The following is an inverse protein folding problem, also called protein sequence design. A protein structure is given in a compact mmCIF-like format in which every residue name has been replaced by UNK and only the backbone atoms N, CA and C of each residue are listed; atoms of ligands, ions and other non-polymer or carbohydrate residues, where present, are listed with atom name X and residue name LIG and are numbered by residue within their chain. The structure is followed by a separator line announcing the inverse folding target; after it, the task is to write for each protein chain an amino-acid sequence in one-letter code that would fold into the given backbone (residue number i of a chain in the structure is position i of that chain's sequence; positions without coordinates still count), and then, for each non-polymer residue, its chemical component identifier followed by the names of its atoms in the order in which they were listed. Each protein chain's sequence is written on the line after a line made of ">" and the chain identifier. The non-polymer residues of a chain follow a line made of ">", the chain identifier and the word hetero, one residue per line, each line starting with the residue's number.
data_IF_177529238175
#
_entry.id   IF_177529238175
#
_cell.length_a   1.000
_cell.length_b   1.000
_cell.length_c   1.000
_cell.angle_alpha   90.00
_cell.angle_beta   90.00
_cell.angle_gamma   90.00
#
_symmetry.space_group_name_H-M   'P 1'
#
loop_
_entity.id
_entity.type
_entity.pdbx_description
1 polymer ?
#
# COMPACT_ATOMS: atom_id res chain seq x y z
N UNK A 1 17.50 19.31 2.43
CA UNK A 1 16.18 20.17 3.35
C UNK A 1 15.56 19.00 4.17
N UNK A 2 15.66 18.93 5.16
CA UNK A 2 14.82 18.32 6.00
C UNK A 2 13.12 18.55 6.07
N UNK A 3 12.90 17.37 5.07
CA UNK A 3 11.66 17.98 5.34
C UNK A 3 10.28 17.37 6.32
N UNK A 4 9.67 18.11 7.38
CA UNK A 4 8.92 18.23 8.37
C UNK A 4 7.90 17.57 8.07
N UNK A 5 8.19 16.91 9.31
CA UNK A 5 6.53 16.50 9.70
C UNK A 5 5.13 17.09 9.13
N UNK A 6 4.42 16.73 8.21
CA UNK A 6 3.44 17.89 7.92
C UNK A 6 1.77 17.21 8.55
N UNK A 7 1.68 16.76 9.54
CA UNK A 7 0.69 15.71 9.67
C UNK A 7 0.24 15.74 11.32
N UNK A 8 -0.89 15.67 11.63
CA UNK A 8 -1.36 16.26 12.88
C UNK A 8 -2.67 15.52 13.32
N UNK A 9 -2.69 14.22 13.68
CA UNK A 9 -3.99 13.49 13.23
C UNK A 9 -4.91 14.88 14.49
N UNK A 10 -4.57 15.40 15.30
CA UNK A 10 -5.97 16.31 15.87
C UNK A 10 -5.90 17.19 15.67
N UNK A 11 -5.48 17.67 14.35
CA UNK A 11 -6.28 18.93 13.63
C UNK A 11 -6.53 18.63 12.26
N UNK A 12 -7.04 17.39 12.45
CA UNK A 12 -7.85 16.89 11.27
C UNK A 12 -9.30 16.69 11.62
N UNK A 13 -10.16 17.53 10.49
CA UNK A 13 -11.59 18.16 10.37
C UNK A 13 -12.23 17.24 9.43
N UNK A 14 -13.03 15.90 10.48
CA UNK A 14 -14.08 15.30 9.86
C UNK A 14 -15.14 15.65 9.67
N UNK A 15 -15.78 15.87 7.90
CA UNK A 15 -16.77 16.21 7.51
C UNK A 15 -17.88 15.82 8.18
N UNK A 16 -18.65 16.99 9.13
CA UNK A 16 -19.60 16.28 9.97
C UNK A 16 -20.96 15.54 9.27
N UNK A 17 -21.35 15.65 7.90
CA UNK A 17 -21.95 14.90 7.48
C UNK A 17 -22.25 13.71 7.24
N UNK A 18 -21.40 12.96 7.02
CA UNK A 18 -21.01 11.48 6.88
C UNK A 18 -21.26 10.77 8.14
N UNK A 19 -20.73 11.15 9.21
CA UNK A 19 -20.77 10.62 10.65
C UNK A 19 -21.76 10.82 11.63
N UNK A 20 -23.11 11.44 11.03
CA UNK A 20 -24.00 11.42 11.68
C UNK A 20 -25.29 10.46 11.70
N UNK A 21 -25.01 9.54 10.51
CA UNK A 21 -25.86 8.62 9.51
C UNK A 21 -24.98 7.59 9.88
N UNK A 22 -23.82 6.99 9.91
CA UNK A 22 -23.64 5.58 9.49
C UNK A 22 -22.76 5.10 11.05
N UNK A 23 -23.54 4.04 11.61
CA UNK A 23 -23.36 3.80 13.18
C UNK A 23 -22.26 2.81 12.81
N UNK A 24 -21.51 2.53 11.84
CA UNK A 24 -20.15 1.56 11.61
C UNK A 24 -18.86 2.61 11.41
N UNK A 25 -19.22 4.08 11.25
CA UNK A 25 -18.06 4.96 11.28
C UNK A 25 -17.22 5.02 13.01
N UNK A 26 -16.10 5.55 12.82
CA UNK A 26 -15.39 5.74 13.62
C UNK A 26 -14.34 6.33 13.14
N UNK A 27 -14.20 7.29 13.77
CA UNK A 27 -12.63 8.27 13.43
C UNK A 27 -11.15 7.78 13.84
N UNK A 28 -10.22 8.09 13.19
CA UNK A 28 -8.91 7.61 13.58
C UNK A 28 -7.99 7.95 14.77
N UNK A 29 -8.54 9.36 15.55
CA UNK A 29 -8.48 9.75 16.88
C UNK A 29 -8.55 9.01 17.54
N UNK A 30 -10.45 8.36 17.51
CA UNK A 30 -10.88 7.87 18.67
C UNK A 30 -10.37 6.70 18.80
N UNK A 31 -9.10 5.74 18.29
CA UNK A 31 -8.74 4.32 17.96
C UNK A 31 -6.62 4.43 18.40
N UNK A 32 -6.71 3.69 19.28
CA UNK A 32 -5.33 3.32 19.66
C UNK A 32 -4.33 3.27 18.30
N UNK A 33 -3.61 4.51 18.08
CA UNK A 33 -3.20 4.37 16.56
C UNK A 33 -1.27 4.85 16.92
N UNK A 34 -0.16 4.25 16.25
CA UNK A 34 0.69 5.48 15.73
C UNK A 34 1.45 5.26 14.80
N UNK A 35 2.75 6.14 15.01
CA UNK A 35 3.39 5.97 13.26
C UNK A 35 4.35 4.92 13.43
N UNK A 36 4.72 4.19 12.79
CA UNK A 36 6.54 4.20 12.40
C UNK A 36 7.33 5.06 11.75
N UNK A 37 7.86 5.52 12.79
CA UNK A 37 8.46 6.93 13.09
C UNK A 37 9.86 6.45 12.15
N UNK A 38 10.44 5.35 12.58
CA UNK A 38 12.01 5.02 12.11
C UNK A 38 11.81 5.68 10.34
N UNK A 39 11.18 5.57 9.92
CA UNK A 39 10.70 5.06 8.18
C UNK A 39 10.41 6.78 7.86
N UNK A 40 10.80 7.76 7.03
CA UNK A 40 10.57 8.82 6.40
C UNK A 40 10.29 8.78 4.98
N UNK A 41 9.00 8.97 4.84
CA UNK A 41 8.55 8.33 3.48
C UNK A 41 8.90 9.60 2.36
N UNK A 42 8.96 10.65 2.18
CA UNK A 42 9.67 11.69 1.67
C UNK A 42 11.04 11.82 1.52
N UNK A 43 11.96 10.73 1.96
CA UNK A 43 13.01 10.97 1.50
C UNK A 43 13.57 9.79 0.30
N UNK A 44 13.30 9.73 -0.61
CA UNK A 44 13.20 8.29 -1.46
C UNK A 44 14.61 8.66 -2.28
N UNK A 45 15.14 7.54 -2.54
CA UNK A 45 15.83 7.82 -3.42
C UNK A 45 15.71 8.39 -4.99
N UNK A 46 16.98 8.72 -5.98
CA UNK A 46 16.38 9.28 -7.22
C UNK A 46 17.17 8.12 -8.01
N UNK A 47 16.18 7.90 -9.23
CA UNK A 47 15.81 6.70 -9.70
C UNK A 47 16.27 7.50 -11.41
N UNK A 48 16.24 8.23 -11.68
CA UNK A 48 16.85 8.75 -12.98
C UNK A 48 18.22 8.01 -13.55
N UNK A 49 18.11 7.74 -14.70
CA UNK A 49 19.29 6.46 -14.98
C UNK A 49 20.75 7.29 -15.05
N UNK A 50 20.78 8.49 -15.55
CA UNK A 50 21.83 9.28 -14.84
C UNK A 50 22.22 9.31 -13.42
N UNK A 51 21.40 9.33 -12.72
CA UNK A 51 21.91 9.99 -10.89
C UNK A 51 21.66 8.02 -10.68
N UNK A 52 21.28 7.27 -11.29
CA UNK A 52 21.94 5.66 -10.51
C UNK A 52 23.23 5.54 -10.72
N UNK A 53 23.82 6.02 -12.14
CA UNK A 53 24.79 5.84 -12.23
C UNK A 53 26.11 6.38 -11.46
N UNK A 54 25.57 7.53 -10.93
CA UNK A 54 26.48 8.78 -9.77
C UNK A 54 25.94 7.92 -8.14
N UNK A 55 25.30 7.05 -8.06
CA UNK A 55 24.62 7.05 -6.62
C UNK A 55 23.57 8.03 -5.92
N UNK A 56 23.14 8.97 -6.63
CA UNK A 56 22.26 9.80 -6.45
C UNK A 56 21.21 9.05 -5.58
N UNK A 57 20.60 9.39 -4.49
CA UNK A 57 19.56 9.06 -3.75
C UNK A 57 18.65 9.76 -3.01
N UNK A 58 18.42 10.66 -3.39
CA UNK A 58 17.19 11.64 -2.90
C UNK A 58 16.35 12.46 -4.17
N UNK A 59 15.06 11.96 -3.98
CA UNK A 59 14.08 12.43 -4.97
C UNK A 59 12.71 12.98 -4.36
N UNK A 60 12.23 13.92 -3.95
CA UNK A 60 10.74 14.44 -3.86
C UNK A 60 9.65 13.97 -4.71
N UNK A 61 10.04 13.50 -6.11
CA UNK A 61 8.99 13.12 -7.57
C UNK A 61 8.43 11.85 -7.05
N UNK A 62 8.72 11.24 -6.30
CA UNK A 62 8.34 9.64 -6.03
C UNK A 62 6.85 9.90 -5.21
N UNK A 63 6.04 9.06 -5.35
CA UNK A 63 4.57 8.91 -4.62
C UNK A 63 4.87 7.01 -4.34
N UNK A 64 4.30 7.69 -2.96
CA UNK A 64 4.38 6.15 -2.59
C UNK A 64 3.23 5.51 -2.93
N UNK A 65 2.83 4.23 -2.93
CA UNK A 65 1.59 3.44 -3.25
C UNK A 65 1.47 1.84 -2.65
N UNK A 66 2.87 1.04 -2.70
CA UNK A 66 2.37 0.13 -2.22
C UNK A 66 3.33 -0.61 -1.32
N UNK A 67 2.76 -1.08 0.22
CA UNK A 67 3.45 -1.48 1.04
C UNK A 67 3.49 -3.06 1.34
N UNK A 68 4.69 -3.89 1.65
CA UNK A 68 4.35 -4.80 2.55
C UNK A 68 5.56 -5.48 2.97
N UNK A 69 5.12 -5.66 4.27
CA UNK A 69 6.13 -6.39 5.58
C UNK A 69 6.12 -7.54 5.34
N UNK A 70 7.33 -8.34 5.13
CA UNK A 70 8.55 -9.74 5.57
C UNK A 70 8.79 -9.30 7.25
N UNK A 71 9.66 -10.80 7.50
CA UNK A 71 9.91 -10.58 8.67
C UNK A 71 11.50 -9.88 8.93
N UNK A 72 11.86 -9.58 7.83
CA UNK A 72 13.04 -8.40 7.86
C UNK A 72 13.09 -7.47 7.34
N UNK A 73 12.21 -7.15 6.28
CA UNK A 73 12.01 -5.95 5.57
C UNK A 73 10.63 -5.48 5.43
N UNK A 74 10.49 -3.88 5.42
CA UNK A 74 9.49 -3.56 4.90
C UNK A 74 9.57 -2.76 4.01
N UNK A 75 8.88 -3.20 2.64
CA UNK A 75 8.95 -2.89 0.94
C UNK A 75 8.37 -2.03 0.71
N UNK A 76 8.54 -1.01 -0.02
CA UNK A 76 7.56 -0.13 -0.08
C UNK A 76 8.02 0.32 -1.99
N UNK A 77 6.63 0.55 -2.69
CA UNK A 77 6.56 0.41 -4.10
C UNK A 77 6.52 2.23 -4.11
N UNK A 78 6.94 2.89 -4.56
CA UNK A 78 6.68 3.94 -5.36
C UNK A 78 6.37 4.24 -7.21
N UNK A 79 5.83 5.52 -7.84
CA UNK A 79 6.46 5.84 -9.17
C UNK A 79 7.25 7.23 -9.19
N UNK A 80 7.64 7.66 -10.15
CA UNK A 80 7.90 9.16 -10.02
C UNK A 80 7.10 9.73 -10.78
N UNK A 81 6.93 11.04 -10.08
CA UNK A 81 6.02 11.85 -11.46
C UNK A 81 6.95 12.52 -12.27
N UNK A 82 8.19 12.39 -12.68
CA UNK A 82 9.31 12.64 -13.79
C UNK A 82 8.86 11.72 -14.96
N UNK A 83 8.94 11.77 -16.28
CA UNK A 83 9.12 11.22 -17.07
C UNK A 83 10.89 10.06 -17.31
N UNK A 84 11.41 10.33 -16.59
CA UNK A 84 12.56 10.06 -17.17
C UNK A 84 13.43 9.09 -15.88
N UNK A 85 12.18 8.93 -14.88
CA UNK A 85 12.90 8.18 -13.47
C UNK A 85 12.04 6.93 -13.60
N UNK A 86 12.93 5.89 -13.59
CA UNK A 86 12.21 4.40 -12.54
C UNK A 86 11.39 4.38 -11.62
N UNK A 87 9.91 3.68 -11.51
CA UNK A 87 9.55 3.23 -10.33
C UNK A 87 10.29 2.52 -9.39
N UNK A 88 10.13 2.71 -8.28
CA UNK A 88 11.25 2.22 -7.07
C UNK A 88 10.40 0.86 -6.30
N UNK A 89 11.12 -0.18 -5.72
CA UNK A 89 11.07 -0.60 -5.06
C UNK A 89 12.14 -0.70 -3.50
N UNK A 90 11.80 0.15 -2.54
CA UNK A 90 12.54 0.17 -1.73
C UNK A 90 12.70 -0.49 -0.37
N UNK A 91 13.52 -0.82 0.06
CA UNK A 91 13.66 -1.69 1.01
C UNK A 91 14.74 -1.33 2.57
N UNK A 92 13.89 -1.31 3.65
CA UNK A 92 14.05 -0.85 4.54
C UNK A 92 14.17 -1.98 5.67
N UNK A 93 14.88 -2.03 6.45
CA UNK A 93 15.12 -3.01 8.25
C UNK A 93 14.16 -2.94 8.73
N UNK A 94 13.49 -4.12 8.58
CA UNK A 94 11.82 -3.54 9.68
C UNK A 94 12.06 -3.37 11.47
N UNK A 95 13.54 -3.47 11.58
CA UNK A 95 13.56 -3.69 12.96
C UNK A 95 14.22 -2.48 13.48
N UNK A 96 14.80 -1.50 12.38
CA UNK A 96 16.17 -0.50 13.06
C UNK A 96 15.20 0.73 11.80
N UNK A 97 14.75 0.46 10.61
CA UNK A 97 13.82 1.24 9.77
C UNK A 97 14.97 2.11 8.92
N UNK A 98 16.20 1.00 8.67
CA UNK A 98 17.50 1.91 7.93
C UNK A 98 16.72 1.74 6.18
N UNK A 99 17.09 2.62 5.81
CA UNK A 99 17.19 2.32 4.52
C UNK A 99 18.27 0.99 3.97
N UNK A 100 18.18 -0.04 3.00
CA UNK A 100 19.08 -1.05 2.70
C UNK A 100 19.21 -0.53 1.17
N UNK A 101 18.14 -0.63 0.12
CA UNK A 101 18.61 -0.42 -1.00
C UNK A 101 17.13 -0.48 -1.70
N UNK A 102 18.01 0.55 -2.96
CA UNK A 102 16.50 0.57 -3.85
C UNK A 102 16.59 0.14 -5.45
N UNK A 103 15.22 -1.02 -5.41
CA UNK A 103 15.48 -1.80 -6.89
C UNK A 103 14.60 -0.85 -7.91
N UNK A 104 15.59 -0.13 -9.01
CA UNK A 104 14.41 0.46 -9.92
C UNK A 104 13.80 -0.50 -10.70
N UNK A 105 12.30 0.31 -10.78
CA UNK A 105 11.38 -1.08 -11.84
C UNK A 105 10.94 -0.21 -13.07
N UNK A 106 10.05 -0.57 -13.44
CA UNK A 106 9.63 -0.30 -14.97
C UNK A 106 8.83 1.00 -14.82
N UNK A 107 9.36 2.32 -15.67
CA UNK A 107 8.79 3.77 -15.47
C UNK A 107 7.65 3.81 -16.07
N UNK A 108 7.36 2.79 -16.52
CA UNK A 108 5.70 3.13 -17.27
C UNK A 108 4.58 2.33 -16.15
N UNK A 109 5.39 2.02 -15.20
CA UNK A 109 4.40 1.72 -14.00
C UNK A 109 3.93 2.30 -12.86
N UNK A 110 2.93 2.10 -12.17
CA UNK A 110 2.49 2.87 -11.40
C UNK A 110 3.46 2.14 -9.70
N UNK A 111 3.18 0.83 -10.27
CA UNK A 111 3.69 0.11 -9.35
C UNK A 111 2.50 0.08 -7.44
N UNK A 112 1.35 0.04 -8.02
CA UNK A 112 -0.08 0.23 -7.11
C UNK A 112 0.11 -0.93 -5.58
N UNK A 113 0.80 -1.43 -5.83
CA UNK A 113 0.94 -2.57 -4.98
C UNK A 113 1.99 -3.85 -4.98
N UNK A 114 2.10 -3.94 -3.92
CA UNK A 114 3.05 -5.16 -3.56
C UNK A 114 2.87 -6.42 -2.29
N UNK A 115 3.07 -7.34 -2.41
CA UNK A 115 2.90 -8.57 -1.79
C UNK A 115 4.23 -9.40 -1.81
N UNK A 116 4.17 -10.15 -0.77
CA UNK A 116 5.18 -11.41 -0.61
C UNK A 116 4.69 -12.91 -0.09
N UNK A 117 4.73 -13.96 -0.81
CA UNK A 117 4.34 -14.67 -1.15
C UNK A 117 4.57 -16.02 -0.17
N UNK A 118 6.49 -15.39 0.19
CA UNK A 118 7.02 -16.49 0.81
C UNK A 118 8.46 -17.11 0.31
N UNK A 119 8.02 -16.65 -1.03
CA UNK A 119 9.22 -17.01 -1.85
C UNK A 119 9.42 -16.11 -2.51
N UNK A 120 8.79 -15.21 -3.32
CA UNK A 120 8.36 -13.91 -3.86
C UNK A 120 7.84 -13.24 -3.78
N UNK A 121 8.18 -11.72 -4.63
CA UNK A 121 7.65 -10.58 -4.13
C UNK A 121 6.93 -9.96 -5.45
N UNK A 122 5.65 -9.61 -5.66
CA UNK A 122 5.10 -9.39 -6.66
C UNK A 122 4.23 -7.96 -6.50
N UNK A 123 4.36 -6.95 -7.69
CA UNK A 123 4.52 -5.96 -8.11
C UNK A 123 3.42 -5.25 -8.79
N UNK A 124 2.01 -4.68 -8.84
CA UNK A 124 1.61 -4.24 -10.08
C UNK A 124 1.76 -3.60 -10.79
N UNK A 125 1.34 -3.98 -12.02
CA UNK A 125 1.61 -3.26 -13.09
C UNK A 125 0.80 -2.69 -13.61
N UNK A 126 -0.26 -1.64 -13.80
CA UNK A 126 -1.54 -1.78 -14.01
C UNK A 126 -1.89 -1.15 -15.72
N UNK A 127 -0.37 -0.77 -15.99
CA UNK A 127 -0.76 0.17 -17.29
C UNK A 127 -0.31 -1.39 -18.45
N UNK A 128 0.02 -2.35 -18.03
CA UNK A 128 0.53 -3.36 -19.10
C UNK A 128 -0.56 -4.66 -18.65
N UNK A 129 -1.10 -4.45 -17.74
CA UNK A 129 -2.15 -5.78 -17.23
C UNK A 129 -1.73 -6.79 -16.68
N UNK A 130 -0.42 -6.75 -15.90
CA UNK A 130 0.02 -8.04 -15.39
C UNK A 130 0.69 -7.44 -14.00
N UNK A 131 1.01 -8.73 -13.57
CA UNK A 131 1.69 -8.27 -12.03
C UNK A 131 3.33 -8.89 -12.48
N UNK A 132 4.20 -7.73 -11.83
CA UNK A 132 5.76 -8.59 -12.00
C UNK A 132 6.21 -9.40 -10.49
N UNK A 133 7.13 -10.57 -11.05
CA UNK A 133 7.57 -11.47 -10.12
C UNK A 133 9.10 -11.09 -9.64
N UNK A 134 9.45 -10.63 -8.45
CA UNK A 134 11.01 -10.49 -8.03
C UNK A 134 11.30 -11.67 -7.00
N UNK A 135 12.46 -12.12 -7.33
CA UNK A 135 12.65 -13.12 -6.07
C UNK A 135 13.21 -12.22 -5.12
N UNK A 136 12.32 -13.12 -3.83
CA UNK A 136 12.92 -12.71 -2.45
C UNK A 136 14.69 -12.27 -1.89
N UNK A 137 14.81 -13.82 -2.65
CA UNK A 137 16.79 -14.15 -2.70
C UNK A 137 17.22 -12.93 -3.19
N UNK A 138 16.67 -12.65 -4.04
CA UNK A 138 17.20 -11.58 -4.71
C UNK A 138 17.68 -9.87 -4.23
N UNK A 139 15.73 -9.94 -3.50
CA UNK A 139 15.63 -8.52 -3.20
C UNK A 139 16.87 -8.62 -1.66
N UNK A 140 17.03 -10.02 -0.76
CA UNK A 140 17.90 -10.00 0.37
C UNK A 140 19.29 -9.88 -0.23
N UNK A 141 19.58 -10.12 -1.29
CA UNK A 141 20.87 -10.78 -1.83
C UNK A 141 21.19 -8.74 -2.48
N UNK A 142 20.69 -8.59 -2.78
CA UNK A 142 20.68 -6.73 -3.33
C UNK A 142 20.81 -5.85 -1.74
N UNK A 143 20.10 -6.33 -0.68
CA UNK A 143 19.85 -5.20 0.62
C UNK A 143 21.37 -5.27 1.22
N UNK A 144 22.00 -6.43 1.76
CA UNK A 144 22.98 -6.72 1.94
C UNK A 144 24.06 -6.54 1.13
N UNK A 145 24.54 -7.06 -0.25
CA UNK A 145 25.65 -6.64 -1.02
C UNK A 145 25.69 -5.28 -1.32
N UNK A 146 24.55 -4.72 -1.83
CA UNK A 146 24.26 -3.08 -2.62
C UNK A 146 23.73 -2.29 -1.12
N UNK A 147 23.82 -2.03 -0.51
CA UNK A 147 23.21 -1.25 1.09
C UNK A 147 23.48 0.06 0.73
N UNK A 148 22.50 0.85 0.55
CA UNK A 148 22.80 2.31 0.00
C UNK A 148 22.23 2.48 -1.46
N UNK A 149 22.76 2.07 -1.93
CA UNK A 149 22.98 1.76 -3.63
C UNK A 149 21.47 1.98 -4.88
N UNK A 150 21.35 2.14 -5.16
CA UNK A 150 19.85 2.25 -6.28
C UNK A 150 20.74 0.90 -7.55
N UNK A 151 19.80 0.28 -7.94
CA UNK A 151 19.68 -0.66 -8.52
C UNK A 151 19.26 -1.08 -9.80
N UNK A 152 19.28 -1.14 -11.25
CA UNK A 152 18.24 -1.11 -12.18
C UNK A 152 17.91 -2.95 -11.40
N UNK A 153 16.77 -3.31 -11.35
CA UNK A 153 16.48 -4.70 -11.35
C UNK A 153 15.13 -5.22 -12.83
N UNK A 154 15.09 -4.00 -13.88
CA UNK A 154 13.97 -3.88 -14.82
C UNK A 154 14.18 -5.81 -15.58
N UNK A 155 15.60 -6.02 -15.55
CA UNK A 155 15.89 -7.59 -16.32
C UNK A 155 16.35 -8.82 -15.37
N UNK A 156 15.46 -8.40 -14.41
CA UNK A 156 15.15 -9.49 -13.12
C UNK A 156 14.00 -9.88 -13.24
N UNK A 157 12.75 -9.29 -13.34
CA UNK A 157 11.62 -9.56 -13.16
C UNK A 157 10.71 -10.27 -14.34
N UNK A 158 10.43 -10.93 -13.80
CA UNK A 158 9.00 -11.06 -14.82
C UNK A 158 7.53 -11.38 -14.49
N UNK A 159 7.25 -11.20 -15.75
CA UNK A 159 5.96 -10.54 -16.61
C UNK A 159 4.49 -12.05 -16.23
N UNK A 160 4.04 -11.82 -15.44
CA UNK A 160 2.07 -12.61 -15.35
C UNK A 160 1.46 -11.69 -15.46
N UNK A 161 0.85 -12.00 -17.27
CA UNK A 161 -0.56 -11.03 -17.40
C UNK A 161 -1.62 -11.94 -16.85
N UNK A 162 -2.60 -10.54 -15.98
CA UNK A 162 -3.86 -10.86 -15.82
C UNK A 162 -5.10 -10.50 -15.92
N UNK A 163 -6.07 -10.81 -15.73
CA UNK A 163 -7.00 -10.74 -16.23
C UNK A 163 -8.25 -9.66 -15.79
N UNK A 164 -7.85 -8.78 -14.45
CA UNK A 164 -8.05 -7.74 -13.69
C UNK A 164 -7.09 -6.85 -13.82
N UNK A 165 -7.27 -5.35 -14.37
CA UNK A 165 -6.49 -4.02 -13.89
C UNK A 165 -5.88 -4.52 -12.51
N UNK A 166 -4.42 -4.62 -12.14
CA UNK A 166 -3.69 -4.94 -10.77
C UNK A 166 -3.70 -3.68 -10.63
N UNK A 167 -4.77 -3.06 -9.57
CA UNK A 167 -4.55 -1.19 -9.00
C UNK A 167 -3.96 -1.58 -7.29
N UNK A 168 -3.75 -3.03 -6.63
CA UNK A 168 -3.30 -3.25 -5.37
C UNK A 168 -3.77 -4.87 -5.47
N UNK A 169 -2.67 -5.78 -4.55
CA UNK A 169 -2.47 -7.10 -4.27
C UNK A 169 -1.95 -7.50 -2.90
N UNK A 170 -2.47 -8.52 -2.72
CA UNK A 170 -2.18 -9.00 -1.46
C UNK A 170 -1.84 -10.30 -1.61
N UNK A 171 -1.01 -11.30 -0.51
CA UNK A 171 -1.31 -12.46 -0.43
C UNK A 171 -1.98 -13.07 1.15
N UNK A 172 -2.63 -13.96 0.78
CA UNK A 172 -3.35 -14.89 1.81
C UNK A 172 -4.22 -16.04 1.24
N UNK A 173 -4.16 -16.90 2.00
CA UNK A 173 -4.24 -18.50 1.86
C UNK A 173 -3.75 -18.99 0.94
N UNK A 174 -2.58 -19.25 0.26
CA UNK A 174 -2.05 -19.61 -0.63
C UNK A 174 -2.56 -18.88 -1.85
N UNK A 175 -2.81 -17.65 -1.88
CA UNK A 175 -3.71 -16.76 -3.45
C UNK A 175 -3.25 -15.52 -3.39
N UNK A 176 -2.77 -14.92 -4.83
CA UNK A 176 -2.76 -13.99 -4.67
C UNK A 176 -4.07 -13.04 -5.04
N UNK A 177 -4.11 -11.87 -4.20
CA UNK A 177 -5.19 -10.98 -4.51
C UNK A 177 -5.35 -9.89 -5.52
N UNK A 178 -5.86 -9.73 -6.14
CA UNK A 178 -5.61 -8.47 -7.18
C UNK A 178 -6.86 -7.95 -7.10
N UNK A 179 -6.87 -6.60 -6.58
CA UNK A 179 -8.31 -6.04 -6.68
C UNK A 179 -8.11 -4.66 -7.33
N UNK A 180 -9.12 -4.30 -8.52
CA UNK A 180 -9.02 -3.01 -9.63
C UNK A 180 -9.33 -1.65 -9.09
N UNK A 181 -9.12 -0.89 -8.86
CA UNK A 181 -9.30 0.72 -8.63
C UNK A 181 -10.29 0.91 -9.65
N UNK A 182 -11.55 1.76 -9.38
CA UNK A 182 -12.69 2.39 -9.63
C UNK A 182 -12.85 3.53 -9.11
N UNK A 183 -13.94 4.47 -10.05
CA UNK A 183 -14.11 5.65 -9.52
C UNK A 183 -15.56 6.26 -9.31
N UNK A 184 -16.49 5.19 -10.51
CA UNK A 184 -17.86 5.41 -10.21
C UNK A 184 -19.02 4.38 -9.84
N UNK A 185 -18.09 3.54 -10.14
CA UNK A 185 -19.13 1.93 -9.86
C UNK A 185 -18.49 0.55 -8.86
N UNK A 186 -19.15 -0.29 -8.77
CA UNK A 186 -18.14 -1.21 -7.62
C UNK A 186 -17.31 -1.93 -8.78
N UNK A 187 -16.41 -2.01 -7.97
CA UNK A 187 -15.06 -2.97 -9.11
C UNK A 187 -15.36 -4.51 -8.46
N UNK A 188 -13.54 -4.67 -8.58
CA UNK A 188 -13.93 -6.40 -8.70
C UNK A 188 -12.23 -6.91 -8.04
N UNK A 189 -12.17 -7.45 -7.05
CA UNK A 189 -11.43 -8.26 -7.01
C UNK A 189 -10.72 -10.38 -7.12
N UNK A 190 -9.61 -10.39 -7.74
CA UNK A 190 -9.92 -11.52 -8.13
C UNK A 190 -8.65 -12.10 -7.44
N UNK A 191 -8.99 -13.52 -7.24
CA UNK A 191 -7.68 -14.65 -6.51
C UNK A 191 -7.27 -15.76 -7.69
N UNK A 192 -5.97 -15.54 -7.54
CA UNK A 192 -5.45 -16.05 -8.35
C UNK A 192 -4.16 -16.83 -7.94
N UNK A 193 -4.07 -18.35 -8.29
CA UNK A 193 -3.23 -19.02 -7.88
C UNK A 193 -2.06 -19.82 -8.80
N UNK A 194 -0.17 -19.26 -7.68
CA UNK A 194 0.08 -20.01 -9.42
C UNK A 194 0.55 -21.53 -9.25
N UNK A 195 0.46 -21.73 -11.01
CA UNK A 195 0.15 -23.02 -11.48
C UNK A 195 2.11 -23.13 -11.49
N UNK A 196 2.71 -23.79 -10.57
CA UNK A 196 4.26 -24.18 -10.60
C UNK A 196 4.46 -24.49 -11.86
N UNK A 197 3.63 -25.78 -12.87
CA UNK A 197 3.98 -26.78 -13.66
C UNK A 197 4.13 -25.37 -15.10
N UNK A 198 2.55 -24.91 -15.09
CA UNK A 198 3.27 -24.04 -16.39
C UNK A 198 4.04 -22.59 -16.08
N UNK A 199 3.89 -22.28 -14.93
CA UNK A 199 4.50 -20.84 -14.65
C UNK A 199 3.14 -19.81 -15.22
N UNK A 200 2.20 -20.05 -14.26
CA UNK A 200 1.46 -19.20 -15.16
C UNK A 200 0.32 -18.42 -13.61
N UNK A 201 -0.27 -17.67 -13.63
CA UNK A 201 -1.34 -17.04 -12.14
C UNK A 201 -2.82 -17.83 -13.02
N UNK A 202 -3.61 -18.41 -12.79
CA UNK A 202 -4.84 -19.16 -13.11
C UNK A 202 -5.81 -17.92 -11.82
N UNK A 203 -6.82 -17.66 -12.96
CA UNK A 203 -7.99 -17.17 -11.61
C UNK A 203 -9.08 -18.32 -11.39
N UNK A 204 -9.16 -18.14 -9.64
CA UNK A 204 -10.05 -18.54 -9.07
C UNK A 204 -11.32 -18.46 -8.77
N UNK A 205 -10.97 -17.51 -8.44
CA UNK A 205 -12.79 -16.82 -7.85
C UNK A 205 -12.55 -14.78 -8.11
N UNK A 206 -13.96 -14.36 -8.64
CA UNK A 206 -14.01 -13.41 -8.65
C UNK A 206 -15.08 -12.69 -7.45
N UNK A 207 -14.55 -11.45 -7.36
CA UNK A 207 -15.57 -11.05 -5.81
C UNK A 207 -15.31 -9.39 -6.42
N UNK A 208 -16.62 -9.44 -5.87
CA UNK A 208 -17.52 -7.77 -5.83
C UNK A 208 -17.10 -7.02 -4.80
N UNK A 209 -16.36 -5.89 -4.93
CA UNK A 209 -15.54 -4.61 -4.12
C UNK A 209 -16.60 -3.32 -4.39
N UNK A 210 -16.40 -2.30 -3.29
CA UNK A 210 -16.63 -1.14 -3.58
C UNK A 210 -15.90 -0.04 -4.37
N UNK A 211 -15.78 0.51 -5.10
CA UNK A 211 -15.40 1.67 -5.66
C UNK A 211 -13.87 2.58 -5.03
N UNK A 212 -12.60 2.78 -5.63
CA UNK A 212 -12.06 3.91 -5.36
C UNK A 212 -11.10 2.57 -4.20
N UNK A 213 -10.94 1.73 -4.41
CA UNK A 213 -9.92 0.25 -3.48
C UNK A 213 -8.60 1.25 -4.24
N UNK A 214 -7.55 1.38 -3.01
CA UNK A 214 -6.38 1.25 -3.33
C UNK A 214 -5.61 0.05 -2.70
N UNK A 215 -5.66 -0.43 -1.59
CA UNK A 215 -5.07 -1.40 -0.76
C UNK A 215 -5.71 -2.51 -0.63
N UNK A 216 -5.83 -3.65 -0.49
CA UNK A 216 -6.54 -4.79 0.45
C UNK A 216 -5.68 -5.27 1.18
N UNK A 217 -5.94 -6.25 1.99
CA UNK A 217 -5.34 -6.98 2.92
C UNK A 217 -5.88 -8.12 3.76
N UNK A 218 -5.24 -9.06 4.55
CA UNK A 218 -5.86 -10.10 5.06
C UNK A 218 -5.39 -10.25 6.93
N UNK A 219 -6.36 -10.36 7.48
CA UNK A 219 -5.81 -10.81 9.08
C UNK A 219 -5.87 -12.75 8.91
N UNK A 220 -4.59 -12.67 10.10
CA UNK A 220 -5.12 -14.39 10.02
C UNK A 220 -6.25 -15.32 10.64
N UNK A 221 -7.41 -14.53 10.57
CA UNK A 221 -8.65 -14.95 10.59
C UNK A 221 -9.39 -14.74 9.73
N UNK A 222 -9.08 -14.18 8.81
CA UNK A 222 -9.65 -13.61 7.43
C UNK A 222 -10.56 -12.94 7.18
N UNK A 223 -10.81 -11.73 8.57
CA UNK A 223 -11.12 -10.72 8.00
C UNK A 223 -10.52 -9.99 7.01
N UNK A 224 -11.13 -8.98 6.25
CA UNK A 224 -10.45 -8.40 4.87
C UNK A 224 -10.82 -6.94 5.72
N UNK A 225 -9.76 -6.58 5.09
CA UNK A 225 -8.90 -4.91 5.06
C UNK A 225 -9.07 -3.96 3.89
N UNK A 226 -9.89 -3.25 3.51
CA UNK A 226 -9.63 -1.89 2.59
C UNK A 226 -9.50 -0.82 2.60
N UNK A 227 -8.04 -0.15 1.96
CA UNK A 227 -7.92 1.22 1.96
C UNK A 227 -8.89 1.80 0.87
N UNK A 228 -9.61 2.81 0.93
CA UNK A 228 -10.51 3.30 0.20
C UNK A 228 -10.17 5.34 0.36
N UNK A 229 -9.58 5.57 -1.21
CA UNK A 229 -8.65 7.22 -1.40
C UNK A 229 -9.29 7.44 -2.64
N UNK A 230 -9.87 8.90 -2.46
CA UNK A 230 -9.83 9.49 -3.94
C UNK A 230 -9.76 10.95 -3.69
N UNK A 231 -8.55 11.98 -4.40
CA UNK A 231 -8.37 13.05 -4.03
C UNK A 231 -7.71 13.34 -2.90
N UNK A 232 -7.24 14.74 -3.06
CA UNK A 232 -6.35 15.26 -1.76
C UNK A 232 -6.55 16.28 -0.89
N UNK A 233 -8.33 16.42 -0.92
CA UNK A 233 -9.17 17.25 0.16
C UNK A 233 -10.18 16.48 0.35
N UNK A 234 -10.35 15.11 0.07
CA UNK A 234 -11.30 14.33 0.70
C UNK A 234 -10.92 13.32 1.40
N UNK A 235 -11.77 12.96 3.29
CA UNK A 235 -11.61 11.82 3.70
C UNK A 235 -10.69 10.20 3.06
N UNK A 236 -10.16 9.72 3.45
CA UNK A 236 -9.75 8.41 3.09
C UNK A 236 -10.38 7.08 3.96
N UNK A 237 -10.74 6.15 3.72
CA UNK A 237 -11.44 5.55 4.78
C UNK A 237 -11.36 3.81 4.46
N UNK A 238 -10.66 3.41 6.04
CA UNK A 238 -10.70 2.12 5.84
C UNK A 238 -11.83 1.19 6.07
N UNK A 239 -11.77 0.36 5.12
CA UNK A 239 -13.27 -0.96 5.57
C UNK A 239 -13.09 -2.05 5.95
N UNK A 240 -13.37 -2.18 7.00
CA UNK A 240 -13.05 -3.80 7.94
C UNK A 240 -14.27 -4.84 7.51
N UNK A 241 -14.34 -6.09 7.20
CA UNK A 241 -14.97 -6.71 6.79
C UNK A 241 -14.78 -8.47 7.17
N UNK A 242 -15.78 -9.25 8.19
CA UNK A 242 -15.61 -10.45 8.48
C UNK A 242 -14.77 -11.55 7.51
N UNK A 243 -15.02 -11.06 6.44
CA UNK A 243 -14.86 -12.11 5.33
C UNK A 243 -15.14 -11.72 3.61
N UNK A 244 -14.32 -12.07 3.11
CA UNK A 244 -14.38 -12.00 2.01
C UNK A 244 -15.67 -12.80 1.66
N UNK A 245 -16.78 -13.41 1.66
CA UNK A 245 -17.87 -13.44 1.98
C UNK A 245 -18.83 -12.31 2.12
N UNK A 246 -18.49 -11.58 3.02
CA UNK A 246 -19.84 -10.42 3.67
C UNK A 246 -18.76 -9.09 2.86
N UNK A 247 -17.77 -9.13 2.68
CA UNK A 247 -17.48 -8.25 1.59
C UNK A 247 -18.13 -8.38 -0.28
N UNK A 248 -18.07 -9.64 -0.58
CA UNK A 248 -18.51 -9.54 -1.80
C UNK A 248 -19.92 -9.35 -1.98
N UNK A 249 -21.29 -9.97 -0.37
CA UNK A 249 -22.25 -9.67 -0.10
C UNK A 249 -22.94 -8.70 -0.20
N UNK A 250 -22.22 -7.30 0.54
CA UNK A 250 -22.47 -6.26 0.32
C UNK A 250 -21.33 -5.48 0.94
N UNK A 251 -20.59 -4.96 -0.37
CA UNK A 251 -19.46 -4.23 -0.56
C UNK A 251 -19.45 -2.69 0.32
N UNK A 252 -20.84 -2.43 -0.15
CA UNK A 252 -20.85 -0.64 0.60
C UNK A 252 -21.14 -1.12 2.40
N UNK A 253 -21.17 -1.99 3.15
CA UNK A 253 -21.74 -2.05 4.39
C UNK A 253 -20.51 -3.18 5.00
N UNK A 254 -19.46 -2.31 5.26
CA UNK A 254 -18.51 -2.65 6.26
C UNK A 254 -19.01 -2.81 7.85
N UNK A 255 -18.22 -4.05 8.13
CA UNK A 255 -18.65 -3.79 9.95
C UNK A 255 -18.18 -3.07 10.70
N UNK A 256 -16.85 -2.12 10.51
CA UNK A 256 -16.46 -1.09 10.74
C UNK A 256 -16.05 -0.02 9.43
N UNK A 257 -15.87 0.75 9.87
CA UNK A 257 -15.16 2.08 8.88
C UNK A 257 -14.52 2.96 9.14
N UNK A 258 -13.39 3.33 9.05
CA UNK A 258 -12.34 4.40 9.55
C UNK A 258 -12.18 5.47 8.63
N UNK A 259 -12.64 6.47 9.77
CA UNK A 259 -12.19 7.72 8.64
C UNK A 259 -10.61 8.34 8.97
N UNK A 260 -10.24 8.76 8.11
CA UNK A 260 -8.62 8.75 7.89
C UNK A 260 -8.46 9.89 6.54
N UNK A 261 -7.28 10.70 7.44
CA UNK A 261 -7.17 11.39 6.39
C UNK A 261 -6.66 11.21 4.61
N UNK A 262 -6.39 12.03 3.89
CA UNK A 262 -6.65 11.81 2.44
C UNK A 262 -5.61 11.00 2.21
N UNK A 263 -5.94 10.57 0.99
CA UNK A 263 -4.87 9.56 -0.08
C UNK A 263 -4.72 8.08 0.93
N UNK A 264 -5.06 7.80 1.55
CA UNK A 264 -4.51 6.16 1.99
C UNK A 264 -4.20 5.85 0.61
N UNK A 265 -3.09 4.45 0.41
CA UNK A 265 -3.27 3.68 -0.45
C UNK A 265 -2.86 2.38 -0.09
N UNK A 266 -1.96 1.62 -0.32
CA UNK A 266 -2.06 0.06 0.08
C UNK A 266 -1.76 -0.10 1.80
N UNK A 267 -2.13 -1.48 2.06
CA UNK A 267 -2.14 -1.56 3.45
C UNK A 267 -1.28 -3.56 3.86
N UNK A 268 -0.95 -3.62 4.75
CA UNK A 268 -0.84 -4.64 5.11
C UNK A 268 -0.74 -4.95 6.64
N UNK A 269 -1.08 -6.08 6.79
CA UNK A 269 -1.01 -6.85 8.36
C UNK A 269 0.03 -7.87 8.72
N UNK A 270 0.74 -7.43 9.66
CA UNK A 270 2.02 -8.37 10.16
C UNK A 270 1.92 -8.26 12.00
N UNK A 271 1.99 -9.24 12.41
CA UNK A 271 2.10 -9.37 14.36
C UNK A 271 1.17 -8.46 14.77
N UNK A 272 -0.48 -8.81 13.78
CA UNK A 272 -1.61 -8.58 14.96
C UNK A 272 -1.49 -6.50 14.36
N UNK A 273 -0.75 -5.61 13.78
CA UNK A 273 -0.82 -4.61 13.33
C UNK A 273 -1.09 -4.57 11.59
N UNK A 274 -2.16 -3.46 11.49
CA UNK A 274 -2.70 -3.21 10.00
C UNK A 274 -1.45 -1.56 10.04
N UNK A 275 -0.55 -2.02 8.72
CA UNK A 275 0.19 -0.92 8.28
C UNK A 275 -0.58 -0.44 7.46
N UNK A 276 -0.41 1.19 7.27
CA UNK A 276 -1.17 1.62 6.07
C UNK A 276 -0.14 2.84 5.61
N UNK A 277 -0.30 2.91 4.22
CA UNK A 277 0.71 3.75 3.23
C UNK A 277 0.10 5.25 2.86
N UNK A 278 0.39 6.13 2.92
CA UNK A 278 -0.02 7.44 2.04
C UNK A 278 0.53 8.33 1.16
N UNK A 279 -0.08 8.34 0.00
CA UNK A 279 0.50 9.05 -1.27
C UNK A 279 1.01 10.69 -0.78
N UNK A 280 -0.08 10.80 -0.17
CA UNK A 280 0.16 12.44 0.45
C UNK A 280 1.74 12.36 0.50
N UNK A 281 2.33 11.99 0.95
CA UNK A 281 4.03 12.08 1.37
C UNK A 281 4.75 12.46 -0.06
N UNK A 282 4.13 12.50 -0.74
CA UNK A 282 4.81 13.08 -2.75
C UNK A 282 4.69 14.47 -2.72
N UNK A 283 5.63 15.10 -3.50
CA UNK A 283 5.74 16.51 -3.48
C UNK A 283 4.74 16.57 -4.37
N UNK A 284 4.12 16.39 -4.60
CA UNK A 284 2.85 16.97 -5.80
C UNK A 284 1.56 16.99 -4.80
N UNK A 285 1.66 16.21 -3.96
CA UNK A 285 0.55 16.57 -2.88
C UNK A 285 0.57 17.68 -1.87
N UNK A 286 1.92 17.55 -1.25
CA UNK A 286 2.51 18.16 -0.07
C UNK A 286 2.66 19.92 -0.05
N UNK A 287 3.31 20.11 -1.42
CA UNK A 287 3.73 21.16 -2.34
C UNK A 287 2.66 21.40 -3.49
N UNK A 288 2.44 20.57 -4.09
CA UNK A 288 0.92 20.86 -4.82
C UNK A 288 2.16 21.42 -6.42
N UNK A 289 3.16 20.72 -6.63
CA UNK A 289 4.10 21.12 -7.80
C UNK A 289 3.77 20.84 -9.27
N UNK A 290 1.98 19.90 -9.61
CA UNK A 290 1.72 19.48 -10.15
C UNK A 290 0.54 20.60 -10.80
N UNK A 291 0.45 21.52 -10.18
CA UNK A 291 -0.76 22.94 -10.46
C UNK A 291 -2.01 22.15 -9.50
N UNK A 292 -2.45 21.10 -9.02
CA UNK A 292 -3.55 20.69 -8.14
C UNK A 292 -3.98 20.98 -6.77
N UNK A 293 -2.84 22.00 -6.59
CA UNK A 293 -3.08 22.39 -4.92
C UNK A 293 -2.27 21.45 -3.99
N UNK A 294 -2.30 21.85 -2.92
CA UNK A 294 -2.05 21.16 -2.23
C UNK A 294 -2.86 19.89 -1.64
N UNK A 295 -1.93 18.92 -0.57
CA UNK A 295 -3.11 17.96 -0.04
C UNK A 295 -3.88 18.77 1.56
N UNK A 296 -5.13 18.24 1.95
CA UNK A 296 -4.79 18.43 3.04
C UNK A 296 -4.42 16.94 3.94
N UNK A 297 -3.71 17.75 5.07
CA UNK A 297 -3.37 16.97 6.33
C UNK A 297 -2.09 15.84 5.01
N UNK A 298 -0.99 15.94 4.60
CA UNK A 298 -0.10 15.15 3.99
C UNK A 298 0.32 14.18 4.99
N UNK A 299 0.57 13.04 5.00
CA UNK A 299 1.19 12.17 6.10
C UNK A 299 2.81 11.37 5.65
N UNK A 300 3.51 11.62 6.30
CA UNK A 300 5.09 11.23 5.79
C UNK A 300 5.41 10.36 6.39
N UNK A 301 4.66 9.57 7.15
CA UNK A 301 4.75 8.50 8.34
C UNK A 301 3.80 7.29 7.42
N UNK A 302 4.26 5.79 7.83
CA UNK A 302 3.62 4.56 7.89
C UNK A 302 2.30 5.01 9.30
N UNK A 303 1.17 4.62 8.84
CA UNK A 303 0.15 4.50 10.14
C UNK A 303 0.42 3.30 10.64
N UNK A 304 -0.18 2.73 11.76
CA UNK A 304 -0.14 1.60 12.69
C UNK A 304 -1.84 1.62 13.50
N UNK A 305 -2.11 0.70 13.60
CA UNK A 305 -3.54 0.38 14.03
C UNK A 305 -3.30 -1.30 14.43
N UNK A 306 -3.36 -1.36 15.77
CA UNK A 306 -3.51 -2.96 16.14
C UNK A 306 -5.18 -3.16 15.83
N UNK A 307 -4.87 -4.52 15.50
CA UNK A 307 -6.09 -5.46 15.13
C UNK A 307 -7.53 -5.05 15.66
N UNK A 308 -6.66 -5.27 17.22
CA UNK A 308 -8.19 -4.77 18.49
C UNK A 308 -8.93 -4.11 17.82
N UNK A 309 -8.34 -3.12 17.45
CA UNK A 309 -8.70 -1.78 17.98
C UNK A 309 -9.77 -1.89 16.11
N UNK A 310 -9.75 -2.60 15.64
CA UNK A 310 -10.81 -3.05 14.34
C UNK A 310 -11.93 -3.86 14.51
N UNK A 311 -11.92 -4.54 15.90
CA UNK A 311 -12.86 -5.61 16.46
C UNK A 311 -13.99 -4.82 16.65
N UNK A 312 -15.67 -5.72 16.00
CA UNK A 312 -16.28 -4.92 16.61
C UNK A 312 -17.12 -5.35 17.85
N UNK A 313 -16.98 -6.60 17.88
CA UNK A 313 -17.31 -7.18 19.29
C UNK A 313 -16.52 -7.31 20.15
N UNK A 314 -16.22 -5.93 20.82
CA UNK A 314 -15.46 -6.14 22.18
C UNK A 314 -15.75 -7.32 22.79
N UNK A 315 -15.41 -8.50 23.04
CA UNK A 315 -14.95 -9.48 23.69
C UNK A 315 -14.75 -9.23 25.08
N UNK A 316 -15.21 -8.30 25.47
CA UNK A 316 -14.23 -8.30 27.14
C UNK A 316 -14.08 -9.47 27.63
N UNK A 317 -13.20 -10.35 27.49
CA UNK A 317 -13.18 -11.50 28.47
C UNK A 317 -12.16 -10.49 29.34
N UNK A 318 -12.94 -10.33 30.24
CA UNK A 318 -12.88 -10.24 31.78
C UNK A 318 -12.31 -11.05 32.07
N UNK A 319 -11.04 -11.53 32.16
CA UNK A 319 -10.41 -12.93 32.66
C UNK A 319 -10.70 -12.60 34.28
N UNK A 320 -11.28 -13.85 34.79
CA UNK A 320 -11.37 -14.08 36.20
C UNK A 320 -9.96 -14.94 36.33
#
# INVERSE_FOLDING_TARGET
>A
AKINNYYNVEYYNYHKRESRFDKNLVLLKDLDYSFYNEIDIPGMPDTREEDVLKKYIFSASQCPQGICLTDEFVLITSYSTEDDCMGELMVFDRETGEYMVTLGMDENSHLGGIAFDGDNVWVCNSYENCVERISYDFIELMAYQNTGDVVDARDVVDEFPVKNTPSCITWYGGRLWIATHTLLVNSRMVAYYLDKKTDKLIALSDYKIPQKVQGVTFDDSGNVYLSTSYGRNQSSYLYCYDSVTALATRPKHPRKKVEMPPASEELDVSDNTLYILFESAGEKYYEGTDGKGKSLFPLDKILKIPIRELDVNGSSTSGT
#
